data_IF_139943162388
#
_entry.id   IF_139943162388
#
_cell.length_a   1.000
_cell.length_b   1.000
_cell.length_c   1.000
_cell.angle_alpha   90.00
_cell.angle_beta   90.00
_cell.angle_gamma   90.00
#
_symmetry.space_group_name_H-M   'P 1'
#
loop_
_entity.id
_entity.type
_entity.pdbx_description
1 polymer ?
#
# COMPACT_ATOMS: atom_id res chain seq x y z
N UNK A 1 19.28 32.94 21.43
CA UNK A 1 18.76 32.69 19.83
C UNK A 1 19.10 31.36 20.47
N UNK A 2 17.49 30.87 20.75
CA UNK A 2 17.53 29.28 20.95
C UNK A 2 16.68 28.63 19.58
N UNK A 3 17.89 27.69 19.19
CA UNK A 3 17.36 27.20 17.43
C UNK A 3 16.22 26.43 17.92
N UNK A 4 14.81 26.73 17.30
CA UNK A 4 13.87 25.68 17.34
C UNK A 4 14.84 24.83 16.96
N UNK A 5 14.82 23.21 17.31
CA UNK A 5 14.86 22.16 16.82
C UNK A 5 13.30 21.79 16.20
N UNK A 6 12.92 21.80 15.01
CA UNK A 6 12.10 21.25 14.52
C UNK A 6 12.34 19.93 14.50
N UNK A 7 11.74 19.46 15.67
CA UNK A 7 11.29 18.11 15.78
C UNK A 7 10.55 17.87 14.14
N UNK A 8 11.10 17.02 13.70
CA UNK A 8 9.87 16.32 12.21
C UNK A 8 9.41 15.26 13.16
N UNK A 9 7.89 15.79 13.30
CA UNK A 9 7.33 14.96 13.61
C UNK A 9 6.82 14.47 12.38
N UNK A 10 7.40 12.75 11.32
CA UNK A 10 6.58 12.15 11.10
C UNK A 10 5.26 12.29 11.20
N UNK A 11 3.97 12.84 10.68
CA UNK A 11 2.53 13.06 11.39
C UNK A 11 2.26 11.74 11.09
N UNK A 12 1.63 11.08 12.10
CA UNK A 12 1.15 9.61 12.60
C UNK A 12 0.19 9.44 11.33
N UNK A 13 0.37 8.51 10.52
CA UNK A 13 -0.30 8.10 9.63
C UNK A 13 -2.03 7.75 10.00
N UNK A 14 -2.89 8.36 9.05
CA UNK A 14 -4.18 8.82 9.36
C UNK A 14 -4.65 8.19 8.20
N UNK A 15 -4.49 8.59 6.92
CA UNK A 15 -5.25 8.02 6.00
C UNK A 15 -4.33 7.91 4.32
N UNK A 16 -4.47 6.97 4.01
CA UNK A 16 -3.82 6.40 2.51
C UNK A 16 -5.37 6.60 1.67
N UNK A 17 -5.06 7.06 0.73
CA UNK A 17 -5.93 7.16 -0.68
C UNK A 17 -4.65 7.16 -1.89
N UNK A 18 -5.55 6.09 -3.09
CA UNK A 18 -4.89 5.63 -3.70
C UNK A 18 -5.70 5.57 -5.15
N UNK A 19 -5.39 7.20 -5.84
CA UNK A 19 -7.01 7.08 -7.27
C UNK A 19 -6.50 6.73 -8.06
N UNK A 20 -7.46 5.78 -8.76
CA UNK A 20 -7.59 5.35 -10.50
C UNK A 20 -6.23 4.45 -10.23
N UNK A 21 -5.77 3.49 -8.68
CA UNK A 21 -4.69 2.06 -8.91
C UNK A 21 -5.44 1.45 -9.99
N UNK A 22 -4.25 1.15 -11.17
CA UNK A 22 -4.66 0.55 -12.19
C UNK A 22 -3.53 -0.80 -12.12
N UNK A 23 -3.78 -2.18 -12.08
CA UNK A 23 -3.63 -2.89 -12.47
C UNK A 23 -3.46 -3.85 -13.31
N UNK A 24 -2.54 -4.32 -14.17
CA UNK A 24 -2.61 -5.00 -15.32
C UNK A 24 -2.44 -6.89 -15.05
N UNK A 25 -3.31 -7.69 -15.64
CA UNK A 25 -3.16 -8.71 -15.36
C UNK A 25 -3.71 -9.78 -16.53
N UNK A 26 -2.35 -10.30 -16.96
CA UNK A 26 -3.24 -11.09 -18.25
C UNK A 26 -3.68 -10.62 -19.73
N UNK A 27 -3.27 -9.69 -19.73
CA UNK A 27 -3.67 -8.19 -20.53
C UNK A 27 -4.82 -7.42 -20.48
N UNK A 28 -5.84 -7.75 -19.04
CA UNK A 28 -6.77 -6.94 -18.89
C UNK A 28 -6.58 -5.81 -17.78
N UNK A 29 -6.67 -4.82 -18.00
CA UNK A 29 -6.96 -3.60 -16.97
C UNK A 29 -8.14 -3.89 -15.54
N UNK A 30 -7.73 -4.11 -14.93
CA UNK A 30 -8.76 -3.56 -13.57
C UNK A 30 -7.96 -2.23 -12.87
N UNK A 31 -9.14 -1.84 -12.10
CA UNK A 31 -8.87 -0.08 -11.22
C UNK A 31 -9.62 -0.43 -10.45
N UNK A 32 -8.98 0.95 -9.42
CA UNK A 32 -9.82 0.55 -7.96
C UNK A 32 -9.37 2.20 -7.29
N UNK A 33 -10.65 2.80 -6.83
CA UNK A 33 -10.26 3.97 -5.64
C UNK A 33 -9.98 3.40 -4.57
N UNK A 34 -9.24 3.25 -3.55
CA UNK A 34 -8.83 2.80 -1.97
C UNK A 34 -8.48 4.14 -1.52
N UNK A 35 -9.50 4.11 -0.49
CA UNK A 35 -9.30 4.92 0.86
C UNK A 35 -9.26 4.16 1.89
N UNK A 36 -8.18 4.33 2.68
CA UNK A 36 -8.18 3.42 4.10
C UNK A 36 -8.00 4.58 5.71
N UNK A 37 -8.88 4.34 6.28
CA UNK A 37 -8.51 5.15 7.13
C UNK A 37 -7.12 4.34 8.51
N UNK A 38 -6.71 5.18 9.58
CA UNK A 38 -6.73 4.70 10.91
C UNK A 38 -7.29 4.04 11.50
N UNK A 39 -6.90 2.54 11.58
CA UNK A 39 -7.66 1.50 12.14
C UNK A 39 -9.10 1.01 11.52
N UNK A 40 -9.21 0.91 10.38
CA UNK A 40 -10.15 0.65 9.81
C UNK A 40 -9.51 -0.66 9.22
N UNK A 41 -10.89 -2.11 8.69
CA UNK A 41 -10.85 -2.83 8.43
C UNK A 41 -11.35 -2.83 7.19
N UNK A 42 -10.93 -3.17 5.89
CA UNK A 42 -11.69 -2.51 4.88
C UNK A 42 -11.74 -4.08 3.99
N UNK A 43 -12.63 -4.59 3.28
CA UNK A 43 -12.73 -5.95 2.52
C UNK A 43 -12.72 -5.52 1.19
N UNK A 44 -12.07 -6.26 0.62
CA UNK A 44 -11.43 -5.95 -0.68
C UNK A 44 -12.22 -7.03 -1.28
N UNK A 45 -13.30 -6.87 -2.07
CA UNK A 45 -13.80 -8.14 -3.27
C UNK A 45 -14.25 -7.82 -4.36
N UNK A 46 -13.86 -8.64 -5.64
CA UNK A 46 -14.05 -8.71 -6.90
C UNK A 46 -14.47 -10.01 -7.23
N UNK A 47 -15.30 -10.23 -8.50
CA UNK A 47 -15.84 -11.38 -9.38
C UNK A 47 -14.62 -12.25 -9.99
N UNK A 48 -13.59 -11.39 -10.60
CA UNK A 48 -12.28 -11.47 -10.95
C UNK A 48 -11.23 -12.30 -10.45
N UNK A 49 -11.24 -13.52 -10.95
CA UNK A 49 -9.94 -14.12 -9.64
C UNK A 49 -8.84 -13.65 -9.83
N UNK A 50 -7.97 -13.18 -8.52
CA UNK A 50 -7.10 -13.05 -8.40
C UNK A 50 -6.65 -11.81 -8.31
N UNK A 51 -7.90 -11.01 -9.32
CA UNK A 51 -7.58 -9.38 -9.11
C UNK A 51 -7.25 -8.79 -7.87
N UNK A 52 -8.30 -9.43 -6.47
CA UNK A 52 -7.92 -9.14 -5.46
C UNK A 52 -6.39 -9.04 -4.41
N UNK A 53 -5.60 -10.16 -4.90
CA UNK A 53 -4.66 -10.68 -4.43
C UNK A 53 -3.64 -9.50 -5.20
N UNK A 54 -3.98 -9.66 -6.48
CA UNK A 54 -2.90 -8.65 -7.52
C UNK A 54 -2.71 -7.52 -6.88
N UNK A 55 -4.05 -6.57 -7.01
CA UNK A 55 -4.19 -5.15 -6.32
C UNK A 55 -3.48 -5.20 -4.93
N UNK A 56 -3.62 -5.90 -3.71
CA UNK A 56 -3.00 -5.74 -3.04
C UNK A 56 -1.53 -5.72 -3.02
N UNK A 57 -1.13 -7.16 -3.43
CA UNK A 57 0.44 -7.20 -3.81
C UNK A 57 0.96 -5.97 -4.50
N UNK A 58 0.23 -4.82 -5.64
CA UNK A 58 0.89 -4.13 -6.39
C UNK A 58 1.16 -2.83 -5.57
N UNK A 59 -0.25 -2.75 -4.56
CA UNK A 59 0.25 -1.53 -3.45
C UNK A 59 1.06 -1.86 -2.68
N UNK A 60 1.49 -2.99 -2.19
CA UNK A 60 2.56 -3.28 -1.20
C UNK A 60 3.64 -3.22 -1.68
N UNK A 61 4.07 -3.03 -3.61
CA UNK A 61 5.20 -3.04 -4.02
C UNK A 61 6.22 -4.22 -4.06
N UNK A 62 5.00 -5.77 -4.42
CA UNK A 62 5.72 -6.56 -4.68
C UNK A 62 4.97 -7.14 -5.80
N UNK A 63 4.28 -6.34 -7.08
CA UNK A 63 3.85 -6.58 -7.75
C UNK A 63 3.71 -4.94 -8.82
N UNK A 64 3.94 -4.79 -10.04
CA UNK A 64 3.80 -3.22 -10.05
C UNK A 64 2.31 -2.91 -10.42
N UNK A 65 2.06 -1.70 -9.60
CA UNK A 65 0.71 -0.77 -10.07
C UNK A 65 1.61 -0.02 -11.46
N UNK A 66 0.32 0.19 -12.50
CA UNK A 66 0.78 0.45 -13.64
C UNK A 66 -0.02 1.75 -13.70
N UNK A 67 -0.67 2.59 -12.76
CA UNK A 67 -1.41 3.67 -12.59
C UNK A 67 -2.09 4.04 -11.46
N UNK A 68 -1.28 5.19 -10.58
CA UNK A 68 -2.51 5.27 -9.63
C UNK A 68 -1.58 7.09 -9.06
N UNK A 69 -2.37 8.15 -8.46
CA UNK A 69 -2.42 8.59 -7.84
C UNK A 69 -2.02 8.54 -5.96
N UNK A 70 -0.81 8.67 -5.57
CA UNK A 70 -0.87 8.18 -4.23
C UNK A 70 -0.98 9.51 -3.16
N UNK A 71 -1.52 8.95 -1.95
CA UNK A 71 -1.98 10.55 -0.91
C UNK A 71 -2.01 10.10 0.42
N UNK A 72 -0.84 10.35 1.31
CA UNK A 72 -0.70 9.61 2.59
C UNK A 72 -1.28 10.98 3.47
N UNK A 73 -2.51 11.17 4.36
CA UNK A 73 -3.00 11.80 5.13
C UNK A 73 -3.37 13.58 4.31
N UNK A 74 -3.29 13.18 2.58
CA UNK A 74 -3.82 14.04 2.01
C UNK A 74 -2.64 14.82 1.24
N UNK A 75 -1.28 14.17 1.76
CA UNK A 75 -0.33 15.39 0.65
C UNK A 75 0.17 13.53 -0.49
N UNK A 76 0.27 14.58 -1.56
CA UNK A 76 0.78 13.84 -2.25
C UNK A 76 2.23 12.77 -2.23
N UNK A 77 2.07 11.49 -2.42
CA UNK A 77 3.42 11.02 -2.43
C UNK A 77 3.50 9.82 -3.74
N UNK A 78 5.04 9.66 -3.38
CA UNK A 78 5.73 8.46 -4.62
C UNK A 78 4.71 6.95 -4.18
N UNK A 79 4.23 5.83 -5.39
CA UNK A 79 4.19 4.66 -4.71
C UNK A 79 5.36 4.03 -3.49
N UNK A 80 6.44 4.25 -3.93
CA UNK A 80 7.47 3.80 -3.16
C UNK A 80 7.43 3.80 -1.68
N UNK A 81 6.72 5.77 -1.60
CA UNK A 81 6.23 5.69 -0.18
C UNK A 81 5.33 5.46 0.20
N UNK A 82 4.26 4.71 -0.16
CA UNK A 82 3.50 3.84 0.30
C UNK A 82 4.10 2.20 0.91
N UNK A 83 4.84 2.14 -0.17
CA UNK A 83 5.23 0.70 -0.34
C UNK A 83 6.39 0.27 1.15
N UNK A 84 6.74 1.79 1.50
CA UNK A 84 7.81 1.88 2.89
C UNK A 84 6.52 1.44 4.13
N UNK A 85 5.74 2.22 4.30
CA UNK A 85 4.49 2.31 5.15
C UNK A 85 3.50 0.99 5.00
N UNK A 86 3.55 -0.33 4.26
CA UNK A 86 2.59 -1.03 3.93
C UNK A 86 3.66 -2.31 4.91
N UNK A 87 2.64 -3.26 5.07
CA UNK A 87 3.36 -5.04 5.01
C UNK A 87 2.57 -5.64 4.50
N UNK A 88 2.28 -6.87 3.48
CA UNK A 88 1.88 -7.74 3.00
C UNK A 88 2.23 -9.03 3.60
N UNK A 89 1.05 -9.98 3.46
CA UNK A 89 0.96 -11.17 4.14
C UNK A 89 0.43 -11.91 3.16
N UNK A 90 1.16 -12.23 1.96
CA UNK A 90 0.62 -13.19 0.71
C UNK A 90 0.78 -14.34 1.39
N UNK A 91 -0.16 -15.19 -0.04
CA UNK A 91 -0.44 -16.52 -0.07
C UNK A 91 0.76 -17.52 0.81
N UNK A 92 1.63 -17.43 0.41
CA UNK A 92 3.29 -17.71 0.34
C UNK A 92 4.03 -17.22 1.24
N UNK A 93 4.54 -17.46 3.03
CA UNK A 93 5.27 -17.00 3.36
C UNK A 93 6.29 -16.99 2.78
N UNK A 94 7.85 -16.56 2.89
CA UNK A 94 8.73 -16.50 2.51
C UNK A 94 9.33 -17.05 4.12
N UNK A 95 9.83 -18.49 4.51
CA UNK A 95 10.42 -18.87 5.32
C UNK A 95 11.45 -18.69 5.25
N UNK A 96 12.58 -18.26 6.08
CA UNK A 96 13.90 -18.08 6.36
C UNK A 96 14.62 -19.15 6.89
N UNK A 97 15.92 -19.69 7.15
CA UNK A 97 16.59 -20.58 7.96
C UNK A 97 16.79 -19.96 8.94
N UNK A 98 16.17 -20.63 10.11
CA UNK A 98 15.97 -19.76 11.71
C UNK A 98 15.01 -20.44 12.53
N UNK A 99 14.80 -19.97 13.86
CA UNK A 99 13.97 -19.67 14.79
C UNK A 99 12.55 -19.18 14.77
N UNK A 100 11.88 -19.21 15.09
CA UNK A 100 10.50 -18.38 15.53
C UNK A 100 10.65 -16.97 15.48
N UNK A 101 11.42 -16.48 16.08
CA UNK A 101 11.54 -15.30 16.47
C UNK A 101 12.65 -14.00 15.30
N UNK A 102 13.38 -14.80 14.45
CA UNK A 102 14.25 -14.32 13.68
C UNK A 102 13.14 -14.22 12.10
#
# INVERSE_FOLDING_TARGET
SDSEQVENHLSDFETLEIKQATVERYGELSHADVTLNKGELVLLESEARHTNSHLLSSIAGIDDLKAGECFINGAAVSIASVTNIAAYCGVKGQLVSGTILD
#
